data_IF_075952716741
#
_entry.id   IF_075952716741
#
_cell.length_a   1.000
_cell.length_b   1.000
_cell.length_c   1.000
_cell.angle_alpha   90.00
_cell.angle_beta   90.00
_cell.angle_gamma   90.00
#
_symmetry.space_group_name_H-M   'P 1'
#
loop_
_entity.id
_entity.type
_entity.pdbx_description
1 polymer ?
#
# COMPACT_ATOMS: atom_id res chain seq x y z
N UNK A 1 -18.16 2.31 0.58
CA UNK A 1 -16.89 3.04 -0.41
C UNK A 1 -15.92 2.28 0.60
N UNK A 2 -14.47 1.93 0.40
CA UNK A 2 -13.88 0.61 0.63
C UNK A 2 -13.11 0.96 2.08
N UNK A 3 -13.21 2.59 2.24
CA UNK A 3 -11.96 2.92 3.58
C UNK A 3 -13.45 3.78 3.99
N UNK A 4 -13.68 3.82 5.66
CA UNK A 4 -14.55 4.16 6.12
C UNK A 4 -13.98 5.26 7.44
N UNK A 5 -14.41 6.29 8.02
CA UNK A 5 -13.87 6.95 9.21
C UNK A 5 -13.85 6.44 10.04
N UNK A 6 -12.55 6.39 11.31
CA UNK A 6 -12.69 4.96 12.64
C UNK A 6 -12.43 3.85 12.19
N UNK A 7 -12.75 3.33 11.10
CA UNK A 7 -12.67 1.76 10.83
C UNK A 7 -11.54 1.56 10.35
N UNK A 8 -10.72 0.84 11.28
CA UNK A 8 -9.08 0.02 10.64
C UNK A 8 -9.35 -0.70 9.38
N UNK A 9 -8.51 -0.90 8.32
CA UNK A 9 -8.16 -1.25 7.26
C UNK A 9 -6.34 -1.90 7.42
N UNK A 10 -6.77 -3.46 6.69
CA UNK A 10 -5.22 -3.84 6.08
C UNK A 10 -4.97 -3.44 5.01
N UNK A 11 -3.66 -2.82 5.21
CA UNK A 11 -3.48 -1.56 3.42
C UNK A 11 -1.83 -2.88 3.43
N UNK A 12 -1.95 -3.62 1.62
CA UNK A 12 -0.78 -4.17 1.46
C UNK A 12 -0.45 -3.90 0.18
N UNK A 13 0.97 -3.29 -0.08
CA UNK A 13 1.45 -2.79 -1.14
C UNK A 13 3.02 -4.01 -1.59
N UNK A 14 2.30 -4.74 -2.81
CA UNK A 14 3.83 -5.54 -3.43
C UNK A 14 4.24 -4.93 -4.78
N UNK A 15 5.36 -4.51 -4.17
CA UNK A 15 6.36 -4.34 -5.61
C UNK A 15 6.66 -5.58 -6.31
N UNK A 16 5.89 -5.73 -7.65
CA UNK A 16 5.64 -6.60 -8.88
C UNK A 16 6.79 -6.20 -9.54
N UNK A 17 6.95 -6.74 -10.82
CA UNK A 17 8.38 -6.78 -11.97
C UNK A 17 7.83 -5.36 -12.63
N UNK A 18 6.13 -5.21 -13.14
CA UNK A 18 5.92 -4.19 -13.73
C UNK A 18 4.69 -2.81 -13.48
N UNK A 19 4.80 -2.77 -12.00
CA UNK A 19 3.78 -2.64 -10.90
C UNK A 19 3.57 -2.61 -10.15
N UNK A 20 3.03 -1.64 -9.11
CA UNK A 20 3.09 -2.20 -7.68
C UNK A 20 0.99 -2.74 -7.62
N UNK A 21 0.77 -3.64 -7.12
CA UNK A 21 -0.35 -4.21 -6.67
C UNK A 21 -0.69 -3.71 -5.36
N UNK A 22 -2.13 -3.33 -4.95
CA UNK A 22 -2.49 -2.44 -3.51
C UNK A 22 -3.87 -3.16 -3.52
N UNK A 23 -3.66 -3.52 -2.24
CA UNK A 23 -4.79 -4.64 -1.69
C UNK A 23 -5.19 -3.47 -0.43
N UNK A 24 -6.69 -4.01 -0.11
CA UNK A 24 -7.37 -3.51 1.10
C UNK A 24 -8.25 -4.26 1.84
N UNK A 25 -7.59 -4.58 3.17
CA UNK A 25 -8.25 -6.06 3.59
C UNK A 25 -7.94 -7.46 2.62
N UNK A 26 -7.18 -7.58 1.66
CA UNK A 26 -6.71 -8.74 1.08
C UNK A 26 -7.58 -8.71 -0.26
N UNK A 27 -8.41 -7.64 -0.69
CA UNK A 27 -8.96 -7.83 -1.69
C UNK A 27 -8.31 -6.73 -2.55
N UNK A 28 -7.80 -7.12 -4.01
CA UNK A 28 -7.07 -6.22 -4.97
C UNK A 28 -8.31 -4.88 -5.38
N UNK A 29 -7.18 -3.70 -4.68
CA UNK A 29 -7.87 -2.25 -4.92
C UNK A 29 -7.37 -1.70 -6.07
N UNK A 30 -6.35 -1.66 -6.12
CA UNK A 30 -5.42 -0.71 -7.66
C UNK A 30 -4.24 -1.69 -8.48
N UNK A 31 -4.03 -1.46 -9.15
CA UNK A 31 -2.29 -1.28 -9.87
C UNK A 31 -1.98 -0.23 -10.48
N UNK A 32 -0.78 -0.37 -9.99
CA UNK A 32 -0.14 1.34 -10.48
C UNK A 32 1.58 1.18 -10.74
N UNK A 33 1.57 1.53 -12.58
CA UNK A 33 2.18 0.77 -13.37
C UNK A 33 3.76 1.47 -12.61
N UNK A 34 4.89 1.49 -12.67
CA UNK A 34 5.88 1.98 -12.40
C UNK A 34 6.61 2.51 -13.47
N UNK A 35 7.02 3.78 -12.84
CA UNK A 35 7.50 5.00 -13.15
C UNK A 35 9.28 5.20 -13.48
N UNK A 36 9.37 4.41 -12.53
CA UNK A 36 10.85 4.42 -12.51
C UNK A 36 11.15 3.12 -12.25
N UNK A 37 12.88 2.47 -12.05
CA UNK A 37 12.71 1.07 -12.00
C UNK A 37 12.43 0.46 -10.63
N UNK A 38 11.80 -0.84 -10.31
CA UNK A 38 11.12 -1.12 -9.22
C UNK A 38 12.39 -1.41 -8.41
N UNK A 39 13.70 -1.63 -8.60
CA UNK A 39 14.39 -2.12 -7.57
C UNK A 39 14.71 -0.77 -6.88
N UNK A 40 14.65 0.22 -7.15
CA UNK A 40 14.97 1.87 -6.46
C UNK A 40 14.46 1.90 -5.52
N UNK A 41 13.22 1.42 -5.36
CA UNK A 41 12.38 1.75 -4.22
C UNK A 41 12.77 1.24 -2.70
N UNK A 42 13.32 2.10 -2.19
CA UNK A 42 13.94 1.97 -0.84
C UNK A 42 13.53 2.67 0.24
N UNK A 43 12.25 3.27 0.39
CA UNK A 43 11.34 3.99 1.66
C UNK A 43 9.85 3.75 1.71
N UNK A 44 9.20 3.76 2.92
CA UNK A 44 8.15 3.96 2.63
C UNK A 44 7.86 5.50 3.94
N UNK A 45 6.84 6.29 3.32
CA UNK A 45 6.21 7.39 3.83
C UNK A 45 4.90 6.77 3.92
N UNK A 46 4.38 7.65 5.20
CA UNK A 46 2.74 7.70 5.75
C UNK A 46 2.24 8.54 6.09
N UNK A 47 1.31 9.36 6.14
CA UNK A 47 1.32 10.79 6.45
C UNK A 47 -0.01 11.33 6.30
N UNK A 48 -1.10 11.80 6.79
CA UNK A 48 -1.86 12.56 6.81
C UNK A 48 -2.42 12.00 8.55
N UNK A 49 -3.95 12.81 9.01
CA UNK A 49 -4.53 12.00 10.13
C UNK A 49 -4.83 10.55 10.00
N UNK A 50 -4.18 9.70 10.21
CA UNK A 50 -4.61 8.45 10.62
C UNK A 50 -3.54 8.36 11.56
N UNK A 51 -4.15 6.73 12.16
CA UNK A 51 -2.99 6.01 13.15
C UNK A 51 -2.52 4.52 12.48
N UNK A 52 -1.62 4.75 12.87
CA UNK A 52 -0.77 3.26 12.54
C UNK A 52 -0.59 2.21 13.63
N UNK A 53 -1.67 1.17 13.53
CA UNK A 53 -1.30 -0.16 14.14
C UNK A 53 -0.25 -0.67 14.40
N UNK A 54 0.23 -1.01 13.17
CA UNK A 54 1.25 -1.93 12.72
C UNK A 54 1.58 -1.87 11.33
N UNK A 55 3.49 -2.18 11.44
CA UNK A 55 3.91 -2.29 10.12
C UNK A 55 4.84 -3.26 9.76
N UNK A 56 4.57 -3.90 8.61
CA UNK A 56 5.53 -5.46 8.28
C UNK A 56 5.91 -5.03 7.09
N UNK A 57 6.96 -5.09 6.88
CA UNK A 57 7.89 -5.12 5.52
C UNK A 57 8.44 -6.96 5.39
N UNK A 58 8.36 -7.59 4.36
CA UNK A 58 8.24 -9.12 3.69
C UNK A 58 9.35 -8.21 2.83
#
# INVERSE_FOLDING_TARGET
MVLEKGIGFDLEIKNEEYAFQVFLNSERYATYAHRVDPREINGLQIGGDLEVSGIQMR
#
